data_IF_639796260290
#
_entry.id   IF_639796260290
#
_cell.length_a   1.000
_cell.length_b   1.000
_cell.length_c   1.000
_cell.angle_alpha   90.00
_cell.angle_beta   90.00
_cell.angle_gamma   90.00
#
_symmetry.space_group_name_H-M   'P 1'
#
loop_
_entity.id
_entity.type
_entity.pdbx_description
1 polymer ?
#
# COMPACT_ATOMS: atom_id res chain seq x y z
N UNK A 1 -25.99 4.94 -23.85
CA UNK A 1 -25.70 5.78 -23.32
C UNK A 1 -24.12 5.56 -21.93
N UNK A 2 -22.96 6.12 -23.05
CA UNK A 2 -21.92 5.51 -22.14
C UNK A 2 -21.16 6.24 -21.14
N UNK A 3 -21.66 6.52 -20.12
CA UNK A 3 -20.57 7.10 -18.78
C UNK A 3 -19.50 7.47 -19.35
N UNK A 4 -19.11 8.50 -20.19
CA UNK A 4 -17.63 9.11 -20.01
C UNK A 4 -17.07 9.31 -18.57
N UNK A 5 -16.39 8.50 -18.30
CA UNK A 5 -15.54 8.72 -17.02
C UNK A 5 -14.06 8.87 -17.66
N UNK A 6 -13.95 10.17 -17.72
CA UNK A 6 -11.89 10.26 -17.83
C UNK A 6 -11.68 10.51 -16.04
N UNK A 7 -11.39 9.65 -15.41
CA UNK A 7 -10.52 10.13 -14.09
C UNK A 7 -8.98 9.52 -14.31
N UNK A 8 -8.54 10.68 -14.43
CA UNK A 8 -6.75 10.70 -14.13
C UNK A 8 -6.38 9.62 -13.66
N UNK A 9 -6.92 9.72 -11.68
CA UNK A 9 -6.52 9.00 -11.07
C UNK A 9 -6.63 7.07 -11.22
N UNK A 10 -7.45 7.08 -11.71
CA UNK A 10 -7.76 5.18 -12.52
C UNK A 10 -6.32 4.88 -12.98
N UNK A 11 -5.93 5.70 -14.14
CA UNK A 11 -4.63 5.86 -14.87
C UNK A 11 -3.34 5.92 -14.40
N UNK A 12 -3.23 6.55 -13.43
CA UNK A 12 -2.01 6.49 -12.48
C UNK A 12 -1.90 4.85 -11.36
N UNK A 13 -3.03 4.91 -10.98
CA UNK A 13 -3.46 3.35 -10.07
C UNK A 13 -2.43 2.36 -11.02
N UNK A 14 -3.41 2.33 -12.29
CA UNK A 14 -2.73 1.45 -13.22
C UNK A 14 -1.55 1.93 -14.20
N UNK A 15 -0.87 2.89 -13.90
CA UNK A 15 0.52 2.86 -14.28
C UNK A 15 0.90 2.36 -13.33
N UNK A 16 1.09 2.63 -11.89
CA UNK A 16 2.08 2.01 -11.12
C UNK A 16 2.09 0.37 -10.82
N UNK A 17 0.79 -0.27 -10.81
CA UNK A 17 0.97 -1.73 -10.84
C UNK A 17 1.25 -2.05 -12.14
N UNK A 18 1.02 -1.61 -13.14
CA UNK A 18 1.70 -2.02 -14.40
C UNK A 18 3.53 -1.77 -14.52
N UNK A 19 4.32 -0.94 -13.70
CA UNK A 19 5.23 -0.79 -13.39
C UNK A 19 6.01 -2.11 -12.44
N UNK A 20 4.81 -2.52 -11.46
CA UNK A 20 5.27 -3.33 -10.39
C UNK A 20 5.15 -4.46 -11.06
N UNK A 21 4.35 -5.21 -12.00
CA UNK A 21 3.89 -5.94 -12.47
C UNK A 21 5.28 -6.67 -13.44
N UNK A 22 5.49 -5.63 -13.78
CA UNK A 22 7.22 -5.88 -14.77
C UNK A 22 8.13 -6.03 -13.93
N UNK A 23 8.30 -5.88 -12.81
CA UNK A 23 9.32 -6.10 -12.07
C UNK A 23 9.12 -7.66 -10.71
N UNK A 24 7.86 -7.36 -10.68
CA UNK A 24 7.53 -8.31 -9.81
C UNK A 24 6.43 -9.60 -10.76
N UNK A 25 6.67 -9.94 -11.47
CA UNK A 25 5.73 -11.24 -12.38
C UNK A 25 4.63 -11.25 -11.28
N UNK A 26 4.83 -11.94 -9.93
CA UNK A 26 3.71 -12.48 -9.42
C UNK A 26 3.06 -11.62 -8.59
N UNK A 27 3.42 -10.21 -8.43
CA UNK A 27 2.52 -8.88 -7.86
C UNK A 27 1.14 -8.69 -8.06
N UNK A 28 0.00 -9.12 -6.81
CA UNK A 28 -1.42 -8.82 -7.02
C UNK A 28 -1.75 -7.50 -6.59
N UNK A 29 -2.83 -7.12 -6.07
CA UNK A 29 -3.81 -6.21 -5.90
C UNK A 29 -4.47 -6.83 -4.62
N UNK A 30 -4.89 -6.43 -3.60
CA UNK A 30 -5.58 -6.70 -2.74
C UNK A 30 -6.22 -5.09 -1.77
N UNK A 31 -7.41 -5.13 -2.73
CA UNK A 31 -8.45 -3.77 -1.96
C UNK A 31 -9.16 -4.07 -0.96
N UNK A 32 -8.31 -3.62 0.15
CA UNK A 32 -8.75 -3.86 1.73
C UNK A 32 -8.57 -3.37 2.57
N UNK A 33 -9.15 -2.51 3.62
CA UNK A 33 -8.38 -1.82 4.69
C UNK A 33 -7.96 -2.97 6.23
N UNK A 34 -6.60 -2.01 6.36
CA UNK A 34 -5.81 -2.17 7.85
C UNK A 34 -6.84 -2.28 8.72
N UNK A 35 -7.84 -1.46 8.60
CA UNK A 35 -8.71 -1.16 10.14
C UNK A 35 -7.75 -0.14 11.26
N UNK A 36 -6.67 0.22 10.56
CA UNK A 36 -6.10 1.34 11.80
C UNK A 36 -7.03 2.19 12.54
N UNK A 37 -8.27 2.86 12.14
CA UNK A 37 -9.06 3.58 12.68
C UNK A 37 -9.52 3.01 13.39
N UNK A 38 -10.29 1.53 13.44
CA UNK A 38 -10.55 1.09 14.16
C UNK A 38 -9.90 0.68 15.94
N UNK A 39 -8.77 -0.13 15.24
CA UNK A 39 -7.72 -0.20 16.68
C UNK A 39 -7.14 0.84 17.28
N UNK A 40 -7.29 2.11 16.59
CA UNK A 40 -6.73 3.40 17.59
C UNK A 40 -7.92 3.37 18.38
N UNK A 41 -9.51 3.89 17.58
CA UNK A 41 -10.42 3.70 18.91
C UNK A 41 -10.46 3.10 20.05
N UNK A 42 -9.47 1.68 20.02
CA UNK A 42 -9.80 0.57 20.65
C UNK A 42 -10.89 -0.88 20.56
N UNK A 43 -11.41 -0.59 19.08
CA UNK A 43 -12.47 -1.35 18.88
C UNK A 43 -11.44 -2.93 18.57
N UNK A 44 -10.78 -3.44 19.86
CA UNK A 44 -10.13 -4.43 19.53
C UNK A 44 -10.69 -6.08 18.71
N UNK A 45 -12.13 -5.94 19.52
CA UNK A 45 -12.86 -6.93 18.62
C UNK A 45 -13.39 -6.99 17.32
N UNK A 46 -13.48 -5.93 17.09
CA UNK A 46 -13.79 -5.63 15.51
C UNK A 46 -12.06 -5.38 14.70
N UNK A 47 -11.49 -4.58 14.99
CA UNK A 47 -9.96 -4.87 14.67
C UNK A 47 -9.57 -6.29 14.80
N UNK A 48 -9.21 -6.80 15.42
CA UNK A 48 -9.13 -8.64 15.34
C UNK A 48 -9.96 -9.13 14.21
N UNK A 49 -10.85 -9.41 14.37
CA UNK A 49 -12.18 -9.82 12.83
C UNK A 49 -12.22 -9.72 11.83
N UNK A 50 -11.68 -8.19 11.30
CA UNK A 50 -11.55 -7.61 10.37
C UNK A 50 -10.05 -7.90 9.38
N UNK A 51 -9.00 -7.88 10.81
CA UNK A 51 -7.48 -7.76 10.18
C UNK A 51 -7.24 -9.01 10.03
N UNK A 52 -7.55 -9.96 11.00
CA UNK A 52 -6.82 -11.44 11.03
C UNK A 52 -7.71 -12.28 9.06
N UNK A 53 -8.93 -11.84 9.43
CA UNK A 53 -9.72 -12.45 8.08
C UNK A 53 -8.79 -12.31 6.50
N UNK A 54 -8.58 -10.97 6.60
CA UNK A 54 -7.30 -10.51 5.56
C UNK A 54 -5.67 -10.64 5.75
N UNK A 55 -5.35 -11.02 6.94
CA UNK A 55 -3.83 -11.36 7.11
C UNK A 55 -4.00 -13.11 6.41
N UNK A 56 -5.24 -13.76 7.01
CA UNK A 56 -5.01 -15.25 6.69
C UNK A 56 -5.28 -15.52 5.20
N UNK A 57 -6.31 -14.85 4.46
CA UNK A 57 -6.52 -14.62 3.18
C UNK A 57 -4.99 -14.61 2.72
N UNK A 58 -4.17 -13.58 3.04
CA UNK A 58 -2.95 -13.17 2.35
C UNK A 58 -2.01 -14.96 2.36
N UNK A 59 -1.67 -15.38 3.81
CA UNK A 59 -1.11 -16.52 4.33
C UNK A 59 -1.57 -17.45 4.00
N UNK A 60 -2.86 -17.64 3.68
CA UNK A 60 -3.42 -19.05 2.92
C UNK A 60 -2.89 -19.14 1.38
N UNK A 61 -3.12 -17.82 0.53
CA UNK A 61 -2.93 -17.82 -0.29
C UNK A 61 -0.69 -17.42 -0.91
N UNK A 62 0.24 -17.84 0.23
CA UNK A 62 1.30 -18.05 0.45
C UNK A 62 2.02 -16.69 0.04
N UNK A 63 1.12 -15.25 0.29
CA UNK A 63 2.06 -13.99 0.07
C UNK A 63 2.99 -13.99 1.25
N UNK A 64 4.32 -13.48 1.19
CA UNK A 64 4.99 -13.51 1.99
C UNK A 64 5.59 -12.05 2.40
N UNK A 65 4.83 -11.21 1.95
CA UNK A 65 5.33 -9.54 1.35
C UNK A 65 4.25 -8.67 1.20
N UNK A 66 3.98 -7.98 1.82
CA UNK A 66 2.59 -6.58 1.33
C UNK A 66 3.61 -5.62 0.98
N UNK A 67 3.46 -5.05 -0.29
CA UNK A 67 3.64 -3.66 -0.30
C UNK A 67 2.40 -2.77 -0.38
N UNK A 68 2.93 -1.41 0.55
CA UNK A 68 1.70 -1.25 1.09
C UNK A 68 2.12 0.89 0.53
N UNK A 69 1.24 1.27 0.09
CA UNK A 69 0.73 2.69 -0.27
C UNK A 69 0.90 3.69 1.12
N UNK A 70 0.04 3.30 2.02
CA UNK A 70 -0.36 3.72 3.42
C UNK A 70 0.35 3.80 4.39
N UNK A 71 0.72 5.07 5.22
CA UNK A 71 1.97 4.78 6.35
C UNK A 71 0.86 4.28 7.30
N UNK A 72 -0.16 4.06 7.37
CA UNK A 72 -1.07 3.41 8.15
C UNK A 72 -1.02 2.10 8.22
N UNK A 73 -0.96 1.68 7.33
CA UNK A 73 -1.07 0.10 6.63
C UNK A 73 0.40 -0.27 6.78
N UNK A 74 1.27 0.47 6.78
CA UNK A 74 2.64 0.13 6.82
C UNK A 74 2.87 -0.74 8.43
N UNK A 75 2.30 0.51 9.59
CA UNK A 75 2.49 0.39 11.01
C UNK A 75 1.50 -1.26 11.27
N UNK A 76 0.37 -1.41 11.35
CA UNK A 76 -0.55 -2.38 11.37
C UNK A 76 0.32 -3.55 10.58
N UNK A 77 0.25 -3.56 9.53
CA UNK A 77 1.20 -4.95 9.33
C UNK A 77 2.72 -5.07 9.84
N UNK A 78 3.45 -3.83 10.21
CA UNK A 78 4.97 -4.20 10.52
C UNK A 78 4.25 -4.44 12.43
N UNK A 79 3.49 -4.33 12.94
CA UNK A 79 2.93 -4.80 14.11
C UNK A 79 2.11 -6.12 14.35
N UNK A 80 1.12 -6.26 13.50
CA UNK A 80 0.47 -7.62 13.68
C UNK A 80 0.27 -8.11 12.33
N UNK A 81 1.18 -8.00 11.53
CA UNK A 81 1.35 -9.05 10.04
C UNK A 81 1.72 -10.20 10.80
N UNK A 82 2.76 -10.54 11.58
CA UNK A 82 3.49 -11.80 12.14
C UNK A 82 3.92 -12.12 10.81
N UNK A 83 3.63 -13.52 9.96
CA UNK A 83 4.64 -13.94 9.13
C UNK A 83 4.87 -12.99 7.73
N UNK A 84 4.01 -11.52 7.61
CA UNK A 84 3.84 -10.57 6.54
C UNK A 84 4.89 -9.86 6.88
N UNK A 85 6.35 -10.19 5.93
CA UNK A 85 7.19 -8.51 5.59
C UNK A 85 6.01 -7.64 5.43
N UNK A 86 6.32 -6.21 5.51
CA UNK A 86 5.92 -5.36 4.89
C UNK A 86 6.97 -4.33 3.93
N UNK A 87 6.60 -3.43 3.20
CA UNK A 87 7.38 -3.07 2.61
C UNK A 87 6.45 -1.58 2.29
N UNK A 88 7.07 -0.57 2.17
CA UNK A 88 6.29 0.80 1.78
C UNK A 88 6.74 0.99 -0.45
N UNK A 89 5.55 1.11 -0.82
CA UNK A 89 5.49 1.32 -2.19
C UNK A 89 6.89 2.34 -2.55
N UNK A 90 7.16 3.50 -1.48
CA UNK A 90 8.24 4.22 -1.71
C UNK A 90 9.59 3.89 -1.60
N UNK A 91 9.57 2.61 -0.45
CA UNK A 91 11.02 1.95 -0.62
C UNK A 91 11.18 1.51 -1.55
N UNK A 92 10.89 0.50 -2.31
CA UNK A 92 10.55 0.19 -3.36
C UNK A 92 10.61 0.69 -4.96
N UNK A 93 10.21 1.69 -5.16
CA UNK A 93 10.34 2.51 -5.92
C UNK A 93 12.00 3.52 -5.94
N UNK A 94 12.64 3.29 -4.88
CA UNK A 94 13.67 4.42 -4.46
C UNK A 94 14.69 2.97 -4.96
N UNK A 95 14.32 2.00 -4.96
CA UNK A 95 15.45 0.91 -5.06
C UNK A 95 15.49 0.48 -7.02
N UNK A 96 14.13 0.70 -7.08
CA UNK A 96 14.16 0.78 -8.93
C UNK A 96 15.22 1.45 -9.76
N UNK A 97 15.82 1.06 -10.50
CA UNK A 97 16.68 1.95 -11.10
C UNK A 97 15.60 1.98 -12.58
N UNK A 98 15.02 3.21 -12.38
CA UNK A 98 13.84 3.63 -13.29
C UNK A 98 14.86 5.07 -13.80
N UNK A 99 14.54 5.20 -14.95
CA UNK A 99 14.57 6.48 -15.99
C UNK A 99 14.11 7.47 -15.59
N UNK A 100 14.09 8.42 -14.38
CA UNK A 100 13.35 9.66 -14.09
C UNK A 100 13.63 10.45 -15.60
N UNK A 101 12.07 10.49 -15.31
CA UNK A 101 11.76 11.97 -16.55
C UNK A 101 12.15 12.76 -16.10
N UNK A 102 13.38 14.14 -16.72
CA UNK A 102 13.34 15.05 -15.91
C UNK A 102 11.43 15.98 -15.80
N UNK A 103 11.31 16.21 -14.82
CA UNK A 103 10.16 17.09 -14.38
C UNK A 103 10.34 17.85 -14.69
N UNK A 104 10.08 19.11 -14.88
CA UNK A 104 10.50 20.79 -14.99
C UNK A 104 10.32 21.08 -14.02
N UNK A 105 11.06 22.18 -14.09
CA UNK A 105 11.58 22.80 -12.67
C UNK A 105 10.00 23.53 -11.77
N UNK A 106 9.50 22.25 -11.04
CA UNK A 106 8.22 22.94 -10.15
C UNK A 106 8.54 22.51 -8.78
N UNK A 107 7.76 23.59 -7.92
CA UNK A 107 8.19 23.94 -6.42
C UNK A 107 7.20 22.12 -5.97
N UNK A 108 7.62 21.63 -5.55
CA UNK A 108 7.16 20.66 -4.84
C UNK A 108 7.00 20.81 -3.11
N UNK A 109 6.22 20.02 -2.56
CA UNK A 109 5.61 20.27 -1.04
C UNK A 109 5.65 19.02 -0.58
N UNK A 110 6.28 18.06 0.29
CA UNK A 110 6.75 16.17 1.15
C UNK A 110 5.69 16.76 2.20
N UNK A 111 4.82 16.15 2.11
CA UNK A 111 3.91 15.17 3.10
C UNK A 111 4.80 14.40 4.15
N UNK A 112 5.02 14.73 5.43
CA UNK A 112 5.62 13.90 6.44
C UNK A 112 4.25 13.12 7.27
N UNK A 113 4.22 12.38 6.59
CA UNK A 113 2.72 11.56 7.63
C UNK A 113 3.08 11.22 9.27
N UNK A 114 2.28 12.33 9.81
CA UNK A 114 2.44 11.50 11.51
C UNK A 114 2.27 10.15 11.94
N UNK A 115 1.71 9.35 11.17
CA UNK A 115 1.82 7.79 11.13
C UNK A 115 3.51 7.60 11.32
N UNK A 116 4.33 7.95 10.36
CA UNK A 116 6.04 7.49 9.97
C UNK A 116 6.79 8.74 10.68
N UNK A 117 6.39 9.56 11.55
CA UNK A 117 7.43 10.30 11.71
C UNK A 117 8.15 9.78 13.16
N UNK A 118 7.55 9.17 14.20
CA UNK A 118 8.23 8.60 14.98
C UNK A 118 8.23 7.03 15.06
N UNK A 119 9.45 6.72 15.20
CA UNK A 119 9.36 5.24 14.75
C UNK A 119 10.10 4.57 16.46
#
# INVERSE_FOLDING_TARGET
MAAHFPEPELIEHLLCLNLFSKKIPSVGIVLDCCTKPSHDLGRDDFFNAMFEEMKDFLIRNKIKKVLVACPNCYKIFDQYGGNLSVMSVYEFLANLDVPAKKISAQIVTIHDPCAMRFK
#
